data_IF_845231761581
#
_entry.id   IF_845231761581
#
_cell.length_a   1.000
_cell.length_b   1.000
_cell.length_c   1.000
_cell.angle_alpha   90.00
_cell.angle_beta   90.00
_cell.angle_gamma   90.00
#
_symmetry.space_group_name_H-M   'P 1'
#
loop_
_entity.id
_entity.type
_entity.pdbx_description
1 polymer ?
#
# COMPACT_ATOMS: atom_id res chain seq x y z
N UNK A 1 56.90 -28.37 -17.74
CA UNK A 1 56.76 -27.14 -18.21
C UNK A 1 55.94 -26.10 -18.85
N UNK A 2 54.82 -26.49 -19.40
CA UNK A 2 53.98 -25.96 -20.28
C UNK A 2 53.24 -24.34 -20.28
N UNK A 3 53.98 -24.10 -21.10
CA UNK A 3 52.92 -23.27 -22.10
C UNK A 3 51.59 -22.18 -21.84
N UNK A 4 52.06 -20.93 -22.30
CA UNK A 4 51.25 -19.89 -22.67
C UNK A 4 49.66 -20.36 -22.74
N UNK A 5 48.75 -19.39 -21.65
CA UNK A 5 47.47 -19.56 -22.29
C UNK A 5 46.85 -18.08 -23.09
N UNK A 6 46.26 -18.24 -23.55
CA UNK A 6 45.68 -17.51 -25.02
C UNK A 6 43.86 -16.31 -24.09
N UNK A 7 44.62 -15.11 -24.95
CA UNK A 7 43.66 -14.14 -24.94
C UNK A 7 42.07 -14.54 -25.35
N UNK A 8 41.46 -14.45 -24.12
CA UNK A 8 39.62 -14.63 -24.54
C UNK A 8 39.07 -13.43 -23.98
N UNK A 9 38.52 -12.55 -24.65
CA UNK A 9 37.62 -11.40 -23.97
C UNK A 9 36.36 -12.27 -23.36
N UNK A 10 35.47 -12.31 -22.43
CA UNK A 10 34.64 -12.40 -21.98
C UNK A 10 33.29 -12.36 -23.22
N UNK A 11 32.72 -13.07 -23.62
CA UNK A 11 31.55 -13.14 -24.67
C UNK A 11 30.61 -12.16 -23.68
N UNK A 12 29.53 -11.20 -24.08
CA UNK A 12 28.44 -10.64 -23.91
C UNK A 12 27.64 -11.47 -23.83
N UNK A 13 27.10 -12.08 -22.81
CA UNK A 13 25.36 -12.40 -22.86
C UNK A 13 24.12 -11.51 -23.13
N UNK A 14 24.05 -11.07 -24.61
CA UNK A 14 23.10 -10.20 -24.63
C UNK A 14 21.78 -11.26 -24.22
N UNK A 15 21.17 -11.55 -23.19
CA UNK A 15 20.39 -11.83 -23.15
C UNK A 15 19.02 -10.51 -23.11
N UNK A 16 18.62 -10.08 -23.94
CA UNK A 16 17.15 -9.64 -24.30
C UNK A 16 16.45 -10.82 -23.42
N UNK A 17 15.63 -10.49 -22.42
CA UNK A 17 14.53 -10.71 -21.92
C UNK A 17 13.77 -10.34 -20.41
N UNK A 18 12.98 -9.52 -20.65
CA UNK A 18 11.42 -9.66 -19.56
C UNK A 18 11.26 -8.34 -19.42
N UNK A 19 9.77 -7.82 -19.69
CA UNK A 19 8.95 -6.71 -19.64
C UNK A 19 9.67 -5.93 -18.63
N UNK A 20 9.74 -4.40 -17.83
CA UNK A 20 10.35 -4.16 -16.47
C UNK A 20 8.98 -4.11 -15.69
N UNK A 21 9.01 -5.37 -15.11
CA UNK A 21 8.01 -5.14 -13.33
C UNK A 21 8.63 -3.99 -12.85
N UNK A 22 8.74 -3.07 -12.54
CA UNK A 22 8.82 -2.01 -12.15
C UNK A 22 8.63 -2.12 -10.81
N UNK A 23 10.09 -2.58 -10.39
CA UNK A 23 9.72 -3.04 -8.58
C UNK A 23 9.60 -1.86 -8.23
N UNK A 24 7.93 -1.60 -7.96
CA UNK A 24 7.58 -0.74 -7.04
C UNK A 24 8.09 -0.70 -5.41
N UNK A 25 9.04 0.63 -4.87
CA UNK A 25 8.93 0.61 -3.39
C UNK A 25 7.77 0.09 -2.46
N UNK A 26 8.38 -1.17 -1.75
CA UNK A 26 7.36 -1.09 -0.39
C UNK A 26 7.32 -0.26 0.44
N UNK A 27 6.72 0.47 0.73
CA UNK A 27 6.67 1.87 1.87
C UNK A 27 6.94 1.30 3.27
N UNK A 28 6.03 0.16 3.52
CA UNK A 28 5.33 -0.58 4.81
C UNK A 28 4.82 -1.55 4.57
N UNK A 29 4.35 -2.88 5.65
CA UNK A 29 3.68 -3.80 5.59
C UNK A 29 3.31 -3.90 6.90
N UNK A 30 2.42 -4.99 7.06
CA UNK A 30 1.77 -4.99 8.55
C UNK A 30 1.23 -6.55 8.40
N UNK A 31 1.35 -7.27 8.75
CA UNK A 31 0.89 -8.40 9.27
C UNK A 31 -0.53 -8.95 10.22
N UNK A 32 -1.59 -9.40 9.77
CA UNK A 32 -2.76 -9.73 10.40
C UNK A 32 -2.05 -10.50 11.92
N UNK A 33 -2.81 -10.34 12.58
CA UNK A 33 -2.63 -10.84 14.44
C UNK A 33 -2.42 -12.59 14.31
N UNK A 34 -3.33 -12.89 13.24
CA UNK A 34 -2.89 -14.63 13.23
C UNK A 34 -1.68 -14.97 11.87
N UNK A 35 -1.15 -14.03 11.85
CA UNK A 35 -0.13 -14.02 10.20
C UNK A 35 -0.75 -14.96 9.36
N UNK A 36 -1.91 -14.62 8.73
CA UNK A 36 -2.63 -15.73 7.75
C UNK A 36 -2.56 -14.15 6.44
N UNK A 37 -2.43 -12.90 6.99
CA UNK A 37 -2.78 -12.04 5.76
C UNK A 37 -1.23 -11.04 5.85
N UNK A 38 -0.85 -10.36 4.75
CA UNK A 38 0.14 -9.07 4.78
C UNK A 38 -0.38 -8.19 4.25
N UNK A 39 -0.95 -7.36 4.51
CA UNK A 39 -1.05 -6.17 4.05
C UNK A 39 0.20 -4.80 3.50
N UNK A 40 0.20 -4.78 2.67
CA UNK A 40 1.51 -3.86 2.26
C UNK A 40 1.47 -2.34 1.23
N UNK A 41 2.01 -1.63 1.74
CA UNK A 41 2.23 -0.38 1.10
C UNK A 41 2.87 -0.14 -0.29
N UNK A 42 2.08 0.12 -1.66
CA UNK A 42 3.66 0.17 -3.03
C UNK A 42 3.08 1.87 -2.97
N UNK A 43 4.30 2.60 -3.98
CA UNK A 43 3.75 3.84 -4.24
C UNK A 43 4.26 3.90 -5.82
N UNK A 44 3.98 4.78 -6.48
CA UNK A 44 4.30 4.71 -8.11
C UNK A 44 5.53 6.40 -7.97
N UNK A 45 6.84 5.68 -8.31
CA UNK A 45 7.58 6.28 -8.97
C UNK A 45 7.56 7.93 -8.46
N UNK A 46 8.09 8.07 -6.92
CA UNK A 46 8.46 9.17 -5.70
C UNK A 46 7.30 10.07 -5.81
N UNK A 47 5.83 9.70 -6.13
CA UNK A 47 4.69 10.26 -5.06
C UNK A 47 4.73 9.46 -3.94
N UNK A 48 4.13 10.40 -3.08
CA UNK A 48 3.57 10.11 -1.52
C UNK A 48 2.61 9.60 -1.50
N UNK A 49 1.90 8.53 -2.82
CA UNK A 49 0.60 8.71 -3.08
C UNK A 49 0.75 6.73 -2.48
N UNK A 50 0.22 6.05 -1.76
CA UNK A 50 0.25 4.68 -1.81
C UNK A 50 -0.92 3.66 -1.94
N UNK A 51 -0.47 2.83 -2.44
CA UNK A 51 -1.56 1.91 -2.96
C UNK A 51 -1.51 0.45 -1.92
N UNK A 52 -2.31 0.18 -1.37
CA UNK A 52 -2.70 -1.09 -0.43
C UNK A 52 -2.79 -2.28 -1.20
N UNK A 53 -2.01 -3.12 -1.27
CA UNK A 53 -2.14 -4.47 -1.52
C UNK A 53 -2.49 -5.59 -0.21
N UNK A 54 -2.92 -6.54 -0.62
CA UNK A 54 -3.35 -7.81 0.64
C UNK A 54 -3.14 -9.36 0.03
N UNK A 55 -1.88 -9.72 0.38
CA UNK A 55 -1.19 -10.96 0.14
C UNK A 55 -2.06 -11.93 1.43
N UNK A 56 -1.92 -13.12 0.89
CA UNK A 56 -2.39 -14.85 1.62
C UNK A 56 -0.98 -14.92 1.83
N UNK A 57 -0.62 -15.27 3.00
CA UNK A 57 0.75 -15.39 3.67
C UNK A 57 1.07 -16.96 2.92
N UNK A 58 0.31 -17.74 3.25
CA UNK A 58 0.63 -19.16 3.60
C UNK A 58 1.12 -19.68 2.33
N UNK A 59 0.62 -19.04 0.51
CA UNK A 59 0.76 -19.43 -0.28
C UNK A 59 1.65 -18.15 -1.34
N UNK A 60 1.22 -17.33 -0.89
CA UNK A 60 2.10 -15.64 -1.04
C UNK A 60 1.13 -15.33 -2.33
N UNK A 61 -0.26 -15.80 -2.54
CA UNK A 61 -1.39 -15.23 -3.11
C UNK A 61 -1.74 -14.11 -2.91
N UNK A 62 -1.25 -12.94 -3.93
CA UNK A 62 -2.27 -11.43 -4.04
C UNK A 62 -3.62 -11.88 -3.92
N UNK A 63 -4.42 -10.98 -3.09
CA UNK A 63 -5.56 -11.10 -2.96
C UNK A 63 -6.11 -10.15 -4.22
N UNK A 64 -7.93 -9.70 -3.96
CA UNK A 64 -8.14 -8.96 -4.92
C UNK A 64 -8.48 -7.30 -4.24
N UNK A 65 -8.29 -7.76 -2.91
CA UNK A 65 -7.87 -6.17 -2.12
C UNK A 65 -7.16 -5.31 -2.42
N UNK A 66 -7.46 -4.01 -3.27
CA UNK A 66 -6.67 -3.15 -3.85
C UNK A 66 -7.30 -1.91 -3.86
N UNK A 67 -6.72 -0.63 -2.54
CA UNK A 67 -7.11 0.04 -2.20
C UNK A 67 -6.42 1.61 -2.11
N UNK A 68 -6.72 2.81 -3.11
CA UNK A 68 -6.35 4.09 -3.58
C UNK A 68 -6.42 5.16 -2.69
N UNK A 69 -6.07 6.11 -3.31
CA UNK A 69 -5.79 7.78 -2.66
C UNK A 69 -5.87 7.16 -1.07
N UNK A 70 -4.66 6.50 -0.44
CA UNK A 70 -3.72 6.28 0.41
C UNK A 70 -2.39 7.30 1.07
N UNK A 71 -2.18 8.33 2.13
CA UNK A 71 -1.34 9.00 1.92
C UNK A 71 -1.57 9.29 3.21
N UNK A 72 -0.38 9.55 4.07
CA UNK A 72 0.10 9.59 5.90
C UNK A 72 -0.96 8.75 6.36
N UNK A 73 -0.75 7.31 6.21
CA UNK A 73 -1.74 6.41 6.87
C UNK A 73 -0.77 5.25 7.21
N UNK A 74 -1.37 4.92 8.25
CA UNK A 74 -0.83 3.01 9.15
C UNK A 74 -2.12 2.52 8.54
N UNK A 75 -1.64 0.79 8.72
CA UNK A 75 -2.48 0.03 8.58
C UNK A 75 -2.75 -0.82 9.93
N UNK A 76 -4.06 -0.92 10.33
CA UNK A 76 -4.24 -1.65 11.57
C UNK A 76 -5.23 -2.38 11.30
N UNK A 77 -4.50 -3.41 11.12
CA UNK A 77 -5.76 -4.77 11.44
C UNK A 77 -6.27 -4.61 12.98
N UNK A 78 -8.13 -5.57 12.80
CA UNK A 78 -8.39 -5.76 13.76
C UNK A 78 -7.60 -7.09 14.62
N UNK A 79 -8.15 -7.12 15.88
CA UNK A 79 -8.12 -8.84 16.04
C UNK A 79 -8.20 -9.81 15.70
N UNK A 80 -9.71 -9.57 15.60
CA UNK A 80 -10.21 -10.95 14.48
C UNK A 80 -9.58 -11.27 12.74
N UNK A 81 -9.05 -10.25 12.86
CA UNK A 81 -8.10 -10.44 11.04
C UNK A 81 -9.15 -10.38 10.27
N UNK A 82 -10.17 -10.17 10.59
CA UNK A 82 -11.29 -9.74 9.46
C UNK A 82 -11.34 -8.55 8.12
N UNK A 83 -10.40 -7.61 8.75
CA UNK A 83 -10.38 -6.16 8.07
C UNK A 83 -8.93 -5.59 8.78
N UNK A 84 -8.83 -3.92 8.42
CA UNK A 84 -8.09 -3.10 8.72
C UNK A 84 -8.35 -1.85 8.91
N UNK A 85 -7.73 -1.09 9.23
CA UNK A 85 -8.46 0.73 9.73
C UNK A 85 -7.26 1.29 8.52
N UNK A 86 -7.34 2.44 8.15
CA UNK A 86 -6.88 2.93 7.01
C UNK A 86 -7.03 4.44 7.00
N UNK A 87 -6.81 5.36 6.34
CA UNK A 87 -6.68 6.81 5.95
C UNK A 87 -6.78 6.86 4.59
N UNK A 88 -7.54 7.90 4.51
CA UNK A 88 -7.21 8.11 2.93
C UNK A 88 -7.96 9.75 2.64
N UNK A 89 -7.29 10.19 1.49
CA UNK A 89 -8.02 11.68 1.16
C UNK A 89 -9.37 10.80 -0.39
N UNK A 90 -10.18 11.67 -0.05
CA UNK A 90 -11.17 11.53 -0.93
C UNK A 90 -10.82 11.40 -2.44
N UNK A 91 -11.45 10.29 -3.44
CA UNK A 91 -11.03 9.85 -4.43
C UNK A 91 -11.03 11.69 -5.56
N UNK A 92 -10.06 11.72 -6.64
CA UNK A 92 -10.79 12.90 -7.66
C UNK A 92 -11.58 12.95 -7.98
N UNK A 93 -12.84 13.68 -8.45
CA UNK A 93 -13.53 14.12 -8.84
C UNK A 93 -13.68 14.03 -10.45
N UNK A 94 -12.52 14.10 -11.07
CA UNK A 94 -11.86 14.20 -12.13
C UNK A 94 -11.19 13.08 -12.48
N UNK A 95 -11.43 12.47 -13.97
CA UNK A 95 -10.31 11.05 -14.09
C UNK A 95 -9.09 11.67 -14.71
N UNK A 96 -8.48 11.42 -14.30
CA UNK A 96 -6.55 11.99 -14.87
C UNK A 96 -5.70 12.75 -13.51
N UNK A 97 -6.42 12.83 -12.62
CA UNK A 97 -6.20 14.04 -11.47
C UNK A 97 -5.57 12.76 -10.54
N UNK A 98 -5.28 11.77 -10.86
CA UNK A 98 -4.97 10.79 -9.74
C UNK A 98 -2.72 10.83 -9.76
N UNK A 99 -2.40 11.29 -8.85
CA UNK A 99 -1.25 11.39 -8.18
C UNK A 99 -0.52 12.40 -8.79
N UNK A 100 -1.13 13.44 -9.76
CA UNK A 100 -0.38 14.77 -10.17
C UNK A 100 -0.57 15.97 -9.54
N UNK A 101 -1.04 15.33 -8.92
CA UNK A 101 -2.25 16.83 -8.04
C UNK A 101 -1.21 17.38 -7.18
N UNK A 102 -1.20 18.95 -7.73
CA UNK A 102 -0.23 19.75 -6.50
C UNK A 102 -1.16 20.53 -5.80
N UNK A 103 -2.86 19.94 -5.52
CA UNK A 103 -3.74 19.95 -5.11
C UNK A 103 -3.50 19.50 -3.94
N UNK A 104 -4.25 20.99 -2.77
CA UNK A 104 -4.16 20.37 -0.94
C UNK A 104 -4.88 19.21 -0.80
N UNK A 105 -4.33 18.33 0.00
CA UNK A 105 -4.52 17.18 0.24
C UNK A 105 -5.19 18.09 1.65
N UNK A 106 -6.90 17.57 1.23
CA UNK A 106 -7.78 17.55 2.44
C UNK A 106 -8.55 17.05 2.69
N UNK A 107 -9.80 16.85 3.54
CA UNK A 107 -10.80 16.22 4.19
C UNK A 107 -9.92 14.51 4.53
N UNK A 108 -9.39 14.75 5.21
CA UNK A 108 -8.47 13.19 5.52
C UNK A 108 -9.59 12.12 6.50
N UNK A 109 -10.15 11.03 5.62
CA UNK A 109 -10.64 10.46 6.16
C UNK A 109 -10.57 8.90 6.63
N UNK A 110 -10.82 8.25 8.33
CA UNK A 110 -10.24 6.85 8.66
C UNK A 110 -11.45 6.05 7.95
N UNK A 111 -10.94 5.10 7.28
CA UNK A 111 -11.72 3.72 7.04
C UNK A 111 -11.56 2.75 7.46
N UNK A 112 -12.91 1.92 7.89
CA UNK A 112 -12.80 0.63 7.87
C UNK A 112 -12.97 -0.36 6.62
N UNK A 113 -11.64 -1.48 6.27
CA UNK A 113 -12.28 -2.27 4.82
C UNK A 113 -12.08 -3.84 5.57
N UNK A 114 -12.84 -4.57 5.31
CA UNK A 114 -13.04 -5.79 5.09
C UNK A 114 -12.26 -6.53 4.00
N UNK A 115 -11.75 -7.81 4.67
CA UNK A 115 -10.54 -8.77 3.62
C UNK A 115 -12.39 -8.70 2.45
N UNK A 116 -11.60 -9.32 1.29
CA UNK A 116 -12.24 -9.51 -0.22
C UNK A 116 -13.56 -8.62 -0.40
N UNK A 117 -13.50 -7.49 0.29
CA UNK A 117 -14.88 -6.33 -0.42
C UNK A 117 -14.00 -5.80 -1.33
N UNK A 118 -15.05 -4.36 -2.13
CA UNK A 118 -14.43 -3.46 -2.82
C UNK A 118 -14.08 -2.32 -2.03
N UNK A 119 -13.31 -1.40 -2.34
CA UNK A 119 -12.80 0.13 -1.91
C UNK A 119 -14.28 0.81 -1.74
N UNK A 120 -15.03 0.39 -2.66
CA UNK A 120 -16.51 1.35 -2.44
C UNK A 120 -17.28 1.02 -1.17
N UNK A 121 -17.17 -0.16 -0.75
CA UNK A 121 -17.73 -0.61 0.26
C UNK A 121 -17.36 -0.38 2.13
N UNK A 122 -16.15 -0.04 1.83
CA UNK A 122 -15.33 0.47 3.27
C UNK A 122 -16.15 1.31 3.79
N UNK A 123 -15.91 1.15 5.20
CA UNK A 123 -16.87 1.75 6.55
C UNK A 123 -16.09 3.27 6.55
N UNK A 124 -16.79 4.13 6.41
CA UNK A 124 -16.51 5.57 6.86
C UNK A 124 -16.36 5.59 8.44
N UNK A 125 -15.74 5.55 9.15
CA UNK A 125 -14.96 5.72 10.99
C UNK A 125 -14.95 6.94 11.05
N UNK A 126 -15.04 8.00 10.49
CA UNK A 126 -14.46 9.20 10.76
C UNK A 126 -13.80 9.92 10.05
N UNK A 127 -14.41 11.42 10.23
CA UNK A 127 -13.77 12.78 9.62
C UNK A 127 -14.03 13.87 10.42
N UNK A 128 -13.06 14.62 10.02
CA UNK A 128 -13.69 16.35 10.23
C UNK A 128 -13.90 17.33 9.29
N UNK A 129 -15.09 17.58 8.99
CA UNK A 129 -15.33 18.62 7.88
C UNK A 129 -15.49 19.87 8.52
N UNK A 130 -15.23 20.22 9.54
CA UNK A 130 -14.86 21.56 10.43
C UNK A 130 -13.41 21.95 9.95
N UNK A 131 -12.70 21.23 10.44
CA UNK A 131 -11.03 21.65 9.98
C UNK A 131 -10.30 20.58 8.54
N UNK A 132 -10.80 21.18 7.35
CA UNK A 132 -10.55 19.90 6.00
C UNK A 132 -9.19 20.06 6.27
N UNK A 133 -7.71 20.82 6.86
CA UNK A 133 -6.65 20.74 6.96
C UNK A 133 -5.82 19.60 7.48
N UNK A 134 -6.75 19.15 8.89
CA UNK A 134 -6.32 18.06 9.89
C UNK A 134 -5.90 16.61 9.37
N UNK A 135 -5.23 16.52 9.44
CA UNK A 135 -4.39 15.04 9.22
C UNK A 135 -4.22 14.08 10.16
N UNK A 136 -4.35 13.19 11.11
CA UNK A 136 -4.86 12.33 11.38
C UNK A 136 -4.54 10.89 11.52
N UNK A 137 -3.66 10.12 12.49
CA UNK A 137 -3.56 8.48 12.02
C UNK A 137 -4.39 7.71 12.98
N UNK A 138 -4.89 6.55 12.82
CA UNK A 138 -5.41 5.99 13.87
C UNK A 138 -5.08 4.69 13.82
N UNK A 139 -4.81 4.39 15.71
CA UNK A 139 -3.88 3.08 15.99
C UNK A 139 -5.21 2.16 16.79
N UNK A 140 -5.12 1.15 16.33
CA UNK A 140 -5.65 -0.05 17.39
C UNK A 140 -4.54 -0.44 18.45
N UNK A 141 -5.56 -0.29 19.46
CA UNK A 141 -5.09 -0.55 20.95
C UNK A 141 -5.17 -1.65 21.47
N UNK A 142 -4.33 -2.31 22.23
CA UNK A 142 -4.51 -3.62 22.47
C UNK A 142 -5.61 -4.32 23.69
N UNK A 143 -6.55 -3.40 23.50
CA UNK A 143 -8.05 -3.78 24.31
C UNK A 143 -8.76 -3.77 23.40
N UNK A 144 -8.73 -3.99 21.71
CA UNK A 144 -9.28 -3.32 20.91
C UNK A 144 -9.86 -2.02 20.00
N UNK A 145 -9.88 -1.28 20.97
CA UNK A 145 -10.46 0.12 20.42
C UNK A 145 -9.42 0.78 19.87
N UNK A 146 -9.63 1.88 18.54
CA UNK A 146 -8.92 2.50 17.85
C UNK A 146 -8.85 4.29 18.56
N UNK A 147 -8.18 4.32 18.71
CA UNK A 147 -7.51 5.53 19.12
C UNK A 147 -6.92 6.43 17.66
N UNK A 148 -7.89 7.62 17.43
CA UNK A 148 -7.45 8.68 16.60
C UNK A 148 -6.27 10.01 17.11
N UNK A 149 -5.22 9.87 16.37
CA UNK A 149 -4.26 11.45 17.28
C UNK A 149 -3.55 12.18 15.94
#
# INVERSE_FOLDING_TARGET
MFRRGSNRKPRSCSTQTSSERMETPILGYTLSEDGEYLAYGLNSSGSDWVTIQVMRVKDKKELEDTLHWIKFSNINWTHDGKGFFYCRFPAPTKEGDAGTETSLNLHHQLYYHFLGTDQSEDILCWTDPSDPKYIFEAKVTSDGKVDTR
#
